data_IF_763234465250
#
_entry.id   IF_763234465250
#
_cell.length_a   1.000
_cell.length_b   1.000
_cell.length_c   1.000
_cell.angle_alpha   90.00
_cell.angle_beta   90.00
_cell.angle_gamma   90.00
#
_symmetry.space_group_name_H-M   'P 1'
#
loop_
_entity.id
_entity.type
_entity.pdbx_description
1 polymer ?
#
# COMPACT_ATOMS: atom_id res chain seq x y z
N UNK A 1 -24.60 10.16 2.83
CA UNK A 1 -23.02 10.81 2.91
C UNK A 1 -21.97 9.28 2.04
N UNK A 2 -20.90 9.50 1.33
CA UNK A 2 -20.89 8.66 0.55
C UNK A 2 -19.68 8.07 1.37
N UNK A 3 -19.84 6.40 1.28
CA UNK A 3 -18.46 5.57 2.54
C UNK A 3 -17.50 5.39 1.42
N UNK A 4 -17.36 5.89 0.42
CA UNK A 4 -15.83 5.24 -0.20
C UNK A 4 -15.08 7.17 -0.10
N UNK A 5 -13.71 6.94 0.32
CA UNK A 5 -13.07 8.05 0.28
C UNK A 5 -12.57 8.47 -1.41
N UNK A 6 -13.09 10.01 -1.41
CA UNK A 6 -12.00 10.89 -2.61
C UNK A 6 -11.20 9.80 -3.72
N UNK A 7 -10.36 9.32 -3.06
CA UNK A 7 -9.00 8.25 -3.32
C UNK A 7 -9.63 7.26 -3.89
N UNK A 8 -10.31 6.19 -3.69
CA UNK A 8 -11.02 4.90 -3.97
C UNK A 8 -12.34 5.34 -4.98
N UNK A 9 -12.66 6.54 -4.51
CA UNK A 9 -13.70 7.06 -6.06
C UNK A 9 -12.80 7.22 -7.39
N UNK A 10 -11.77 7.92 -7.11
CA UNK A 10 -10.97 7.90 -8.14
C UNK A 10 -10.77 6.88 -8.75
N UNK A 11 -10.29 5.50 -8.44
CA UNK A 11 -9.54 4.19 -9.01
C UNK A 11 -10.80 4.12 -9.79
N UNK A 12 -12.39 4.01 -9.17
CA UNK A 12 -13.23 3.54 -9.74
C UNK A 12 -13.88 3.97 -10.92
N UNK A 13 -13.55 5.51 -10.83
CA UNK A 13 -13.70 5.98 -11.90
C UNK A 13 -12.90 5.61 -13.39
N UNK A 14 -11.18 5.56 -13.04
CA UNK A 14 -10.83 4.84 -14.38
C UNK A 14 -11.33 4.05 -14.70
N UNK A 15 -10.48 3.80 -16.31
CA UNK A 15 -11.08 2.37 -17.21
C UNK A 15 -9.68 1.56 -16.33
N UNK A 16 -10.50 0.37 -16.72
CA UNK A 16 -10.14 -0.75 -15.39
C UNK A 16 -8.71 -1.41 -16.92
N UNK A 17 -7.93 -0.61 -17.07
CA UNK A 17 -6.45 -1.15 -18.07
C UNK A 17 -5.38 -0.50 -17.66
N UNK A 18 -4.23 -0.60 -17.86
CA UNK A 18 -2.92 0.00 -17.62
C UNK A 18 -2.57 1.61 -17.69
N UNK A 19 -3.56 2.34 -18.49
CA UNK A 19 -3.66 3.34 -18.57
C UNK A 19 -4.51 4.08 -17.23
N UNK A 20 -5.15 3.60 -17.20
CA UNK A 20 -6.17 4.10 -16.24
C UNK A 20 -5.36 3.89 -14.30
N UNK A 21 -4.69 2.66 -14.65
CA UNK A 21 -3.90 2.66 -13.30
C UNK A 21 -2.34 3.09 -12.85
N UNK A 22 -1.90 3.62 -14.39
CA UNK A 22 -0.91 4.59 -14.51
C UNK A 22 -1.56 6.03 -13.69
N UNK A 23 -2.78 6.45 -14.13
CA UNK A 23 -3.15 8.09 -14.17
C UNK A 23 -3.03 7.58 -12.76
N UNK A 24 -3.89 7.20 -12.30
CA UNK A 24 -4.05 6.67 -10.78
C UNK A 24 -3.04 6.75 -9.96
N UNK A 25 -1.95 5.74 -10.46
CA UNK A 25 -0.36 6.06 -9.58
C UNK A 25 0.23 7.19 -9.79
N UNK A 26 0.46 8.53 -10.66
CA UNK A 26 0.47 9.14 -10.52
C UNK A 26 0.18 10.44 -9.90
N UNK A 27 -1.20 10.13 -9.98
CA UNK A 27 -2.38 10.90 -8.84
C UNK A 27 -1.81 10.72 -7.40
N UNK A 28 -1.96 9.33 -7.38
CA UNK A 28 -1.36 9.12 -5.63
C UNK A 28 -0.29 9.83 -5.20
N UNK A 29 1.26 9.59 -6.45
CA UNK A 29 2.33 10.23 -6.21
C UNK A 29 2.27 11.64 -6.26
N UNK A 30 1.28 12.47 -6.77
CA UNK A 30 1.08 13.73 -6.82
C UNK A 30 0.71 14.30 -5.45
N UNK A 31 -0.04 13.71 -4.65
CA UNK A 31 -0.96 13.75 -3.30
C UNK A 31 0.20 13.47 -2.51
N UNK A 32 1.23 12.42 -2.49
CA UNK A 32 1.92 11.89 -1.24
C UNK A 32 3.93 11.84 -2.24
N UNK A 33 4.16 12.63 -2.65
CA UNK A 33 5.77 12.88 -3.21
C UNK A 33 6.47 11.97 -2.48
N UNK A 34 6.73 11.77 -1.47
CA UNK A 34 7.70 10.95 -0.98
C UNK A 34 7.71 9.42 -1.56
N UNK A 35 6.19 8.90 -2.31
CA UNK A 35 6.25 7.30 -2.45
C UNK A 35 6.72 7.50 -4.41
N UNK A 36 6.58 8.66 -5.01
CA UNK A 36 7.68 8.28 -6.22
C UNK A 36 8.55 8.52 -5.84
N UNK A 37 9.68 8.56 -5.31
CA UNK A 37 10.86 7.82 -5.10
C UNK A 37 11.16 6.41 -5.38
N UNK A 38 9.81 5.45 -5.00
CA UNK A 38 10.00 4.27 -4.95
C UNK A 38 9.28 3.56 -6.81
N UNK A 39 8.78 4.65 -7.36
CA UNK A 39 7.67 4.50 -8.88
C UNK A 39 6.58 3.42 -8.26
N UNK A 40 5.84 3.68 -7.65
CA UNK A 40 4.81 2.72 -7.49
C UNK A 40 3.67 2.96 -8.09
N UNK A 41 3.37 1.60 -8.96
CA UNK A 41 2.14 1.23 -9.32
C UNK A 41 1.40 0.49 -8.93
N UNK A 42 0.05 1.14 -8.50
CA UNK A 42 -0.95 0.19 -8.23
C UNK A 42 -1.82 -0.78 -9.56
N UNK A 43 -1.89 -1.77 -8.87
CA UNK A 43 -2.48 -2.73 -10.04
C UNK A 43 -3.30 -3.56 -9.63
N UNK A 44 -4.42 -3.29 -8.24
CA UNK A 44 -5.54 -3.82 -7.59
C UNK A 44 -6.25 -2.94 -6.72
N UNK A 45 -6.85 -2.48 -6.65
CA UNK A 45 -7.41 -2.41 -5.35
C UNK A 45 -8.91 -2.07 -4.81
N UNK A 46 -9.30 -2.84 -4.00
CA UNK A 46 -10.58 -3.25 -3.22
C UNK A 46 -10.43 -3.09 -2.01
N UNK A 47 -11.63 -2.84 -1.34
CA UNK A 47 -12.31 -2.99 0.11
C UNK A 47 -10.96 -4.41 0.95
N UNK A 48 -10.31 -4.36 1.49
CA UNK A 48 -9.12 -5.13 2.21
C UNK A 48 -7.84 -5.78 1.25
N UNK A 49 -7.63 -5.12 0.33
CA UNK A 49 -6.62 -5.57 -0.50
C UNK A 49 -6.16 -4.57 -1.22
N UNK A 50 -4.47 -4.47 -1.56
CA UNK A 50 -3.87 -3.76 -2.60
C UNK A 50 -3.05 -4.10 -3.10
N UNK A 51 -2.33 -4.25 -4.37
CA UNK A 51 -1.73 -4.83 -5.13
C UNK A 51 -1.02 -3.69 -5.92
N UNK A 52 0.29 -3.39 -5.48
CA UNK A 52 1.32 -2.18 -6.06
C UNK A 52 2.55 -2.92 -6.70
N UNK A 53 3.32 -2.52 -7.39
CA UNK A 53 4.49 -2.85 -8.21
C UNK A 53 5.60 -1.42 -8.04
N UNK A 54 6.85 -2.41 -7.76
CA UNK A 54 7.86 -1.18 -8.19
C UNK A 54 8.88 -1.59 -9.18
N UNK A 55 9.42 -1.08 -9.81
CA UNK A 55 10.36 -1.33 -10.90
C UNK A 55 11.83 -1.45 -9.74
N UNK A 56 13.02 -2.27 -10.02
CA UNK A 56 14.37 -2.02 -9.49
C UNK A 56 14.71 -1.32 -10.55
N UNK A 57 15.23 0.01 -10.18
CA UNK A 57 16.26 1.03 -10.81
C UNK A 57 17.27 1.75 -10.19
N UNK A 58 18.18 2.15 -10.69
CA UNK A 58 19.44 2.81 -9.89
C UNK A 58 18.83 3.72 -8.28
N UNK A 59 17.81 4.70 -8.48
CA UNK A 59 17.20 5.27 -7.05
C UNK A 59 16.94 4.66 -6.49
N UNK A 60 16.70 2.72 -6.41
CA UNK A 60 16.08 2.39 -5.49
C UNK A 60 16.95 1.12 -4.64
N UNK A 61 18.68 1.24 -5.48
CA UNK A 61 19.47 0.21 -4.92
C UNK A 61 20.04 0.82 -3.55
N UNK A 62 20.63 -0.14 -2.85
CA UNK A 62 21.35 -0.31 -1.81
C UNK A 62 22.97 -0.59 -2.31
N UNK A 63 23.87 -0.59 -1.29
CA UNK A 63 25.50 -0.34 -1.46
C UNK A 63 25.97 -2.00 -2.38
N UNK A 64 25.28 -2.70 -1.97
CA UNK A 64 25.22 -4.08 -3.08
C UNK A 64 24.09 -4.51 -3.84
N UNK A 65 23.70 -3.50 -4.72
CA UNK A 65 23.09 -3.39 -5.97
C UNK A 65 21.71 -4.24 -6.19
N UNK A 66 21.01 -4.49 -4.95
CA UNK A 66 19.99 -4.72 -4.61
C UNK A 66 18.52 -3.94 -4.43
N UNK A 67 17.54 -4.38 -4.22
CA UNK A 67 16.82 -3.50 -3.93
C UNK A 67 16.61 -3.17 -2.51
N UNK A 68 16.55 -1.43 -1.94
CA UNK A 68 16.96 -1.09 -0.76
C UNK A 68 15.77 -1.44 0.10
N UNK A 69 16.16 -1.65 1.75
CA UNK A 69 15.05 -2.15 2.82
C UNK A 69 14.52 -1.17 2.55
N UNK A 70 14.84 -0.05 2.88
CA UNK A 70 13.49 1.18 3.35
C UNK A 70 13.05 1.80 1.86
N UNK A 71 13.36 1.22 1.01
CA UNK A 71 12.69 1.77 -0.57
C UNK A 71 11.13 0.47 -0.24
N UNK A 72 11.82 -0.96 -0.11
CA UNK A 72 10.66 -2.05 0.30
C UNK A 72 9.97 -1.45 0.76
N UNK A 73 10.01 -0.56 2.33
CA UNK A 73 9.28 -0.43 3.11
C UNK A 73 8.21 0.78 2.55
N UNK A 74 8.88 1.59 1.63
CA UNK A 74 8.04 2.69 1.35
C UNK A 74 6.85 2.06 0.15
N UNK A 75 7.31 1.04 -0.38
CA UNK A 75 6.52 0.44 -0.96
C UNK A 75 5.26 -0.16 -0.53
N UNK A 76 5.98 -0.74 0.64
CA UNK A 76 5.00 -1.47 1.58
C UNK A 76 3.64 -0.27 1.99
N UNK A 77 4.63 0.78 2.69
CA UNK A 77 3.37 1.79 3.46
C UNK A 77 2.47 2.48 2.07
N UNK A 78 3.24 2.44 1.06
CA UNK A 78 2.64 2.84 -0.21
C UNK A 78 0.83 1.98 -0.73
N UNK A 79 0.89 0.51 -0.41
CA UNK A 79 0.21 -0.18 -0.88
C UNK A 79 -0.25 -0.61 0.96
N UNK A 80 -0.37 -0.47 1.74
CA UNK A 80 -1.15 -0.13 2.71
C UNK A 80 -2.01 1.23 3.06
N UNK A 81 -1.86 2.11 2.87
CA UNK A 81 -2.00 3.63 2.52
C UNK A 81 -3.33 3.53 1.30
N UNK A 82 -3.00 3.03 0.26
CA UNK A 82 -3.90 2.58 -0.79
C UNK A 82 -4.88 1.70 -0.33
N UNK A 83 -4.79 0.66 0.44
CA UNK A 83 -5.67 -0.67 0.97
C UNK A 83 -6.29 0.51 1.98
N UNK A 84 -5.87 1.62 3.05
CA UNK A 84 -6.27 1.84 4.01
C UNK A 84 -7.49 2.84 3.34
N UNK A 85 -7.35 3.66 2.04
CA UNK A 85 -8.25 4.53 1.54
C UNK A 85 -9.40 3.56 0.93
N UNK A 86 -9.39 2.93 0.39
CA UNK A 86 -10.38 1.61 -0.23
C UNK A 86 -11.17 1.15 0.61
N UNK A 87 -10.56 0.92 1.86
CA UNK A 87 -11.37 0.33 3.24
C UNK A 87 -11.87 1.02 4.22
N UNK A 88 -11.02 1.68 4.43
CA UNK A 88 -11.52 2.37 6.11
C UNK A 88 -12.99 3.64 5.06
N UNK A 89 -14.15 3.57 5.70
CA UNK A 89 -15.00 4.28 5.54
C UNK A 89 -15.09 5.94 6.00
N UNK A 90 -15.50 6.78 5.36
CA UNK A 90 -15.40 8.46 5.31
C UNK A 90 -15.81 9.17 6.72
N UNK A 91 -16.80 7.51 7.30
CA UNK A 91 -16.98 8.11 8.74
C UNK A 91 -16.00 7.99 9.85
N UNK A 92 -14.67 7.70 9.34
CA UNK A 92 -13.30 7.12 10.06
C UNK A 92 -12.59 7.56 9.11
N UNK A 93 -11.38 7.79 10.20
CA UNK A 93 -10.16 8.26 9.49
C UNK A 93 -9.00 7.47 10.28
N UNK A 94 -8.15 7.45 9.06
CA UNK A 94 -6.90 6.68 9.73
C UNK A 94 -5.29 7.37 9.94
N UNK A 95 -4.20 6.80 10.63
CA UNK A 95 -3.41 7.13 10.51
C UNK A 95 -2.17 6.34 10.64
N UNK A 96 -0.91 5.76 10.30
CA UNK A 96 -0.01 4.79 10.60
C UNK A 96 0.39 4.98 11.98
N UNK A 97 0.51 3.80 12.67
CA UNK A 97 0.94 3.92 13.94
C UNK A 97 2.35 3.35 14.68
N UNK A 98 2.71 2.27 13.56
CA UNK A 98 3.90 1.29 13.63
C UNK A 98 4.09 0.46 12.71
N UNK A 99 5.30 -0.25 12.24
CA UNK A 99 5.81 -1.15 11.33
C UNK A 99 6.33 -2.02 11.87
N UNK A 100 6.24 -3.04 12.13
CA UNK A 100 7.33 -4.44 11.87
C UNK A 100 7.60 -5.19 10.72
N UNK A 101 8.91 -4.64 9.98
CA UNK A 101 9.09 -5.46 9.05
C UNK A 101 10.20 -6.51 8.93
N UNK A 102 10.41 -7.86 8.46
CA UNK A 102 11.11 -8.66 8.13
C UNK A 102 11.85 -9.10 6.76
N UNK A 103 13.32 -8.42 6.99
CA UNK A 103 13.94 -8.89 5.49
C UNK A 103 14.46 -10.04 5.40
N UNK A 104 13.80 -11.13 4.47
CA UNK A 104 13.62 -12.82 4.58
C UNK A 104 14.60 -13.18 3.45
N UNK A 105 15.48 -12.59 2.40
CA UNK A 105 16.39 -12.49 1.50
C UNK A 105 16.30 -11.23 0.74
N UNK A 106 17.61 -11.51 -0.18
CA UNK A 106 17.75 -10.44 -1.15
C UNK A 106 16.76 -10.23 -1.73
N UNK A 107 16.28 -8.69 -2.59
CA UNK A 107 15.44 -8.31 -3.48
C UNK A 107 15.97 -7.98 -4.79
N UNK A 108 16.60 -8.87 -5.87
CA UNK A 108 17.52 -9.13 -6.97
C UNK A 108 16.21 -8.44 -7.82
N UNK A 109 14.97 -7.91 -7.52
CA UNK A 109 14.42 -8.07 -8.68
C UNK A 109 13.35 -6.60 -8.80
N UNK A 110 12.50 -6.12 -9.56
CA UNK A 110 11.59 -5.27 -8.93
C UNK A 110 10.37 -6.25 -7.96
N UNK A 111 9.64 -5.29 -7.33
CA UNK A 111 9.30 -5.75 -6.37
C UNK A 111 7.24 -5.77 -6.62
N UNK A 112 6.61 -6.64 -5.73
CA UNK A 112 5.01 -6.37 -6.08
C UNK A 112 4.83 -6.36 -4.87
N UNK A 113 4.35 -5.46 -4.11
CA UNK A 113 3.61 -5.61 -2.61
C UNK A 113 2.49 -5.80 -2.49
N UNK A 114 1.79 -6.53 -1.94
CA UNK A 114 0.24 -7.44 -1.88
C UNK A 114 0.15 -7.21 -0.50
N UNK A 115 -0.59 -5.99 -0.05
CA UNK A 115 -1.35 -5.71 1.31
C UNK A 115 -2.60 -6.45 1.58
N UNK A 116 -2.80 -6.82 2.38
CA UNK A 116 -4.16 -7.33 3.18
C UNK A 116 -4.81 -6.95 4.20
N UNK A 117 -6.18 -7.17 4.45
CA UNK A 117 -6.69 -7.29 5.70
C UNK A 117 -7.78 -8.44 5.75
N UNK A 118 -7.35 -9.23 6.23
CA UNK A 118 -7.80 -10.81 6.05
C UNK A 118 -9.61 -10.58 6.49
N UNK A 119 -9.44 -9.71 7.77
CA UNK A 119 -10.77 -9.87 8.53
C UNK A 119 -11.13 -8.18 9.07
N UNK A 120 -11.78 -7.93 8.06
CA UNK A 120 -12.03 -6.02 8.17
C UNK A 120 -12.95 -6.62 9.50
N UNK A 121 -13.60 -5.83 10.22
CA UNK A 121 -13.65 -4.62 11.33
C UNK A 121 -15.05 -4.51 10.89
N UNK A 122 -16.04 -4.36 11.56
CA UNK A 122 -17.25 -3.72 11.76
C UNK A 122 -16.74 -2.19 11.91
N UNK A 123 -16.60 -1.54 11.09
CA UNK A 123 -16.44 0.09 11.27
C UNK A 123 -17.30 0.47 11.98
N UNK A 124 -18.65 0.35 11.69
CA UNK A 124 -20.14 0.70 12.61
C UNK A 124 -19.75 0.76 14.42
N UNK A 125 -18.91 -0.72 14.92
CA UNK A 125 -19.17 -0.88 16.16
C UNK A 125 -17.43 -0.03 16.73
N UNK A 126 -16.84 0.53 15.70
CA UNK A 126 -15.40 1.44 15.89
C UNK A 126 -16.06 2.71 16.84
N UNK A 127 -16.39 2.72 17.84
CA UNK A 127 -16.74 4.09 18.55
C UNK A 127 -15.79 4.74 19.35
N UNK A 128 -14.53 4.19 19.78
CA UNK A 128 -13.08 4.70 19.97
C UNK A 128 -12.09 4.02 19.22
N UNK A 129 -11.41 4.76 18.88
CA UNK A 129 -9.60 4.38 18.29
C UNK A 129 -9.12 2.98 18.47
N UNK A 130 -9.44 2.52 17.39
CA UNK A 130 -8.47 0.87 17.16
C UNK A 130 -7.49 0.78 16.30
N UNK A 131 -7.05 -0.58 16.85
CA UNK A 131 -5.36 -0.57 16.26
C UNK A 131 -6.02 -1.66 14.85
N UNK A 132 -5.99 -1.04 13.68
CA UNK A 132 -5.78 -2.33 12.26
C UNK A 132 -4.54 -3.12 11.77
N UNK A 133 -4.58 -3.84 11.64
CA UNK A 133 -3.01 -3.79 11.25
C UNK A 133 -2.92 -4.32 9.81
N UNK A 134 -2.42 -3.91 9.07
CA UNK A 134 -2.01 -4.51 7.31
C UNK A 134 -1.15 -5.53 6.96
N UNK A 135 -1.29 -6.68 6.85
CA UNK A 135 -0.22 -7.61 6.42
C UNK A 135 0.36 -7.15 5.03
N UNK A 136 1.36 -6.97 4.66
CA UNK A 136 2.50 -6.27 3.77
C UNK A 136 3.22 -7.57 3.02
N UNK A 137 2.92 -8.21 1.61
CA UNK A 137 4.20 -9.06 1.77
C UNK A 137 4.81 -8.51 0.68
N UNK A 138 6.34 -8.76 0.31
CA UNK A 138 6.93 -8.39 -1.17
C UNK A 138 7.28 -9.63 -1.39
N UNK A 139 6.78 -9.54 -3.16
CA UNK A 139 7.02 -10.74 -3.83
C UNK A 139 8.06 -9.94 -5.01
N UNK A 140 9.54 -11.00 -4.76
CA UNK A 140 10.08 -10.61 -6.12
C UNK A 140 9.43 -11.42 -7.63
N UNK A 141 10.34 -11.54 -8.73
CA UNK A 141 9.46 -11.93 -10.06
C UNK A 141 9.19 -13.36 -9.84
N UNK A 142 10.38 -13.74 -9.40
CA UNK A 142 10.13 -15.46 -9.10
C UNK A 142 8.90 -15.75 -8.35
N UNK A 143 8.39 -15.06 -7.65
CA UNK A 143 7.23 -14.99 -6.41
C UNK A 143 7.74 -15.64 -5.25
N UNK A 144 8.73 -15.53 -4.95
CA UNK A 144 9.86 -15.70 -3.80
C UNK A 144 9.34 -14.27 -2.77
N UNK A 145 9.01 -14.34 -1.75
CA UNK A 145 8.22 -13.31 -0.66
C UNK A 145 9.91 -13.14 -0.29
N UNK A 146 10.32 -11.69 -0.32
CA UNK A 146 11.30 -11.14 -0.25
C UNK A 146 11.68 -9.99 1.03
N UNK A 147 10.52 -9.45 1.29
CA UNK A 147 9.96 -8.63 2.30
C UNK A 147 8.70 -8.89 3.24
N UNK A 148 8.43 -8.85 4.38
CA UNK A 148 7.12 -8.82 5.07
C UNK A 148 6.87 -7.62 5.71
N UNK A 149 6.04 -7.30 5.96
CA UNK A 149 5.62 -5.71 6.62
C UNK A 149 4.63 -5.73 7.06
N UNK A 150 4.04 -6.02 8.88
CA UNK A 150 3.20 -5.97 9.53
C UNK A 150 2.82 -4.23 9.71
N UNK A 151 1.84 -3.77 9.08
CA UNK A 151 1.94 -1.97 9.80
C UNK A 151 0.37 -2.08 10.26
N UNK A 152 0.65 -1.44 11.17
CA UNK A 152 -0.54 -0.82 12.24
C UNK A 152 -1.30 0.57 11.85
N UNK A 153 -2.32 0.59 11.59
CA UNK A 153 -2.70 1.98 11.58
C UNK A 153 -3.64 2.35 12.79
N UNK A 154 -3.91 3.11 13.31
CA UNK A 154 -4.79 3.65 14.18
C UNK A 154 -6.01 4.09 13.21
N UNK A 155 -7.19 3.33 13.72
CA UNK A 155 -8.64 3.94 13.15
C UNK A 155 -9.54 4.09 14.29
N UNK A 156 -10.05 5.88 13.51
CA UNK A 156 -10.95 6.46 14.47
C UNK A 156 -11.93 7.15 13.60
N UNK A 157 -13.22 7.19 14.38
CA UNK A 157 -14.28 8.21 14.37
C UNK A 157 -14.14 9.41 13.92
N UNK A 158 -14.27 10.06 12.51
CA UNK A 158 -14.21 11.70 12.72
C UNK A 158 -14.85 12.55 13.48
#
# INVERSE_FOLDING_TARGET
>A
MTTQTPTYRGWLKLPRNRVGSTLFSLGMCLRVPYFATVLPHVTRLEPGLCEARAPKWWGVHNHIGTFHAIAACNLAEAAMGMLAEATVPTSHRWIPKSMNTRYLTKADTGLRAVATVPDLPDFAEITSGTDLVVSVALYDKAGTEVVHADITIWVTPK
#
